data_IF_129081627637
#
_entry.id   IF_129081627637
#
_cell.length_a   1.000
_cell.length_b   1.000
_cell.length_c   1.000
_cell.angle_alpha   90.00
_cell.angle_beta   90.00
_cell.angle_gamma   90.00
#
_symmetry.space_group_name_H-M   'P 1'
#
loop_
_entity.id
_entity.type
_entity.pdbx_description
1 polymer ?
#
# COMPACT_ATOMS: atom_id res chain seq x y z
N UNK A 1 -6.07 18.86 -6.19
CA UNK A 1 -6.19 17.16 -6.36
C UNK A 1 -6.59 16.75 -5.12
N UNK A 2 -7.83 15.88 -5.34
CA UNK A 2 -8.54 15.51 -3.77
C UNK A 2 -7.59 14.30 -3.49
N UNK A 3 -7.04 14.45 -2.56
CA UNK A 3 -6.09 13.05 -2.44
C UNK A 3 -6.72 11.74 -2.02
N UNK A 4 -7.98 11.92 -2.17
CA UNK A 4 -8.89 10.16 -2.15
C UNK A 4 -8.59 9.33 -3.13
N UNK A 5 -8.38 9.81 -4.21
CA UNK A 5 -7.99 9.16 -5.18
C UNK A 5 -6.92 8.91 -5.83
N UNK A 6 -6.03 8.38 -4.69
CA UNK A 6 -4.73 8.48 -4.98
C UNK A 6 -4.17 6.79 -3.72
N UNK A 7 -3.66 6.51 -4.15
CA UNK A 7 -3.25 5.08 -3.56
C UNK A 7 -1.46 5.29 -3.16
N UNK A 8 -0.90 6.18 -2.18
CA UNK A 8 0.08 6.28 -2.14
C UNK A 8 1.40 5.69 -0.99
N UNK A 9 2.43 4.32 -1.28
CA UNK A 9 2.87 3.99 -0.06
C UNK A 9 4.25 3.68 -0.55
N UNK A 10 5.04 2.96 0.42
CA UNK A 10 6.70 3.10 0.15
C UNK A 10 6.53 1.22 -0.10
N UNK A 11 7.24 1.12 -0.70
CA UNK A 11 8.18 -0.56 -0.83
C UNK A 11 9.25 -0.24 -1.31
N UNK A 12 10.03 -1.56 -1.75
CA UNK A 12 11.02 -1.89 -2.64
C UNK A 12 10.73 -2.04 -4.04
N UNK A 13 11.78 -1.74 -4.95
CA UNK A 13 12.12 -2.20 -6.36
C UNK A 13 13.61 -2.43 -6.48
N UNK A 14 13.68 -4.25 -6.83
CA UNK A 14 14.75 -4.73 -6.91
C UNK A 14 16.10 -4.52 -5.85
N UNK A 15 14.96 -4.62 -5.00
CA UNK A 15 15.96 -3.86 -3.42
C UNK A 15 16.26 -2.69 -2.65
N UNK A 16 15.56 -1.58 -4.10
CA UNK A 16 16.39 -0.26 -3.33
C UNK A 16 14.93 0.22 -3.00
N UNK A 17 14.74 0.91 -2.38
CA UNK A 17 13.80 1.61 -1.83
C UNK A 17 12.41 3.05 -2.86
N UNK A 18 11.60 2.43 -2.62
CA UNK A 18 10.52 2.77 -3.85
C UNK A 18 9.46 3.69 -3.10
N UNK A 19 9.09 4.62 -4.01
CA UNK A 19 7.50 5.08 -3.48
C UNK A 19 6.99 5.14 -4.73
N UNK A 20 5.59 4.88 -4.27
CA UNK A 20 4.68 4.83 -5.59
C UNK A 20 3.46 5.50 -4.97
N UNK A 21 2.37 5.86 -6.46
CA UNK A 21 1.63 6.41 -6.78
C UNK A 21 0.36 5.79 -7.76
N UNK A 22 -0.56 5.31 -6.95
CA UNK A 22 -1.59 5.01 -8.20
C UNK A 22 -2.83 5.62 -8.22
N UNK A 23 -3.18 6.11 -9.43
CA UNK A 23 -4.43 6.37 -9.15
C UNK A 23 -5.63 4.82 -9.06
N UNK A 24 -6.28 5.22 -8.09
CA UNK A 24 -7.38 4.34 -8.32
C UNK A 24 -9.19 5.37 -8.75
N UNK A 25 -8.89 6.40 -8.93
CA UNK A 25 -9.97 7.19 -9.45
C UNK A 25 -10.27 6.36 -10.93
N UNK A 26 -11.60 6.32 -11.12
CA UNK A 26 -12.21 5.62 -12.64
C UNK A 26 -12.14 4.35 -13.17
N UNK A 27 -10.71 3.79 -12.49
CA UNK A 27 -10.56 2.39 -12.68
C UNK A 27 -11.37 1.67 -13.78
N UNK A 28 -12.76 1.37 -13.19
CA UNK A 28 -13.94 0.72 -13.64
C UNK A 28 -14.06 1.05 -14.67
N UNK A 29 -14.22 2.49 -15.04
CA UNK A 29 -14.62 2.85 -16.39
C UNK A 29 -13.51 3.10 -17.51
N UNK A 30 -12.45 2.96 -16.97
CA UNK A 30 -11.53 2.25 -18.15
C UNK A 30 -10.85 0.88 -18.08
N UNK A 31 -10.70 0.28 -17.40
CA UNK A 31 -10.64 -1.07 -17.29
C UNK A 31 -11.54 -2.24 -18.30
N UNK A 32 -13.06 -1.61 -18.38
CA UNK A 32 -13.91 -2.43 -19.52
C UNK A 32 -13.61 -1.66 -21.03
N UNK A 33 -12.28 -1.12 -20.95
CA UNK A 33 -12.71 -0.48 -22.60
C UNK A 33 -11.60 -0.92 -23.34
N UNK A 34 -11.11 -0.80 -24.68
CA UNK A 34 -10.21 -1.13 -25.43
C UNK A 34 -8.21 -0.60 -25.20
N UNK A 35 -8.38 -0.73 -23.40
CA UNK A 35 -7.05 -0.09 -23.27
C UNK A 35 -6.18 -1.43 -23.17
N UNK A 36 -5.68 -1.71 -24.27
CA UNK A 36 -4.83 -3.06 -23.81
C UNK A 36 -3.34 -2.46 -24.15
N UNK A 37 -2.57 -1.38 -23.89
CA UNK A 37 -1.36 -1.25 -24.29
C UNK A 37 -1.20 -0.34 -22.99
N UNK A 38 0.24 -0.71 -22.62
CA UNK A 38 1.01 0.31 -21.42
C UNK A 38 1.61 0.91 -22.07
N UNK A 39 1.70 2.20 -21.79
CA UNK A 39 2.77 2.84 -22.36
C UNK A 39 3.57 3.46 -20.84
N UNK A 40 4.94 2.61 -20.78
CA UNK A 40 6.10 3.39 -19.82
C UNK A 40 7.22 4.13 -20.13
N UNK A 41 7.66 4.77 -19.28
CA UNK A 41 9.18 5.70 -20.18
C UNK A 41 9.39 6.60 -18.26
N UNK A 42 11.06 6.89 -18.43
CA UNK A 42 11.26 7.39 -17.21
C UNK A 42 11.21 9.42 -17.09
N UNK A 43 11.65 9.26 -16.20
CA UNK A 43 12.00 11.08 -15.94
C UNK A 43 13.49 11.05 -15.21
N UNK A 44 13.99 11.13 -15.41
CA UNK A 44 15.55 11.56 -14.38
C UNK A 44 14.94 12.51 -13.32
N UNK A 45 15.77 12.21 -12.00
CA UNK A 45 16.11 13.23 -11.00
C UNK A 45 16.81 12.87 -10.57
N UNK A 46 17.52 13.94 -9.28
CA UNK A 46 18.94 13.87 -9.03
C UNK A 46 18.79 13.09 -7.37
N UNK A 47 19.32 11.74 -7.11
CA UNK A 47 18.88 11.32 -5.89
C UNK A 47 19.65 11.98 -4.55
N UNK A 48 19.43 12.29 -3.26
CA UNK A 48 19.45 12.80 -2.36
C UNK A 48 20.84 12.47 -1.94
N UNK A 49 20.42 10.78 -1.65
CA UNK A 49 21.82 9.89 -1.04
C UNK A 49 22.25 8.66 -1.48
N UNK A 50 22.33 7.66 -0.74
CA UNK A 50 22.44 6.20 -0.95
C UNK A 50 20.91 5.56 -1.82
N UNK A 51 19.64 5.91 -0.61
CA UNK A 51 19.00 5.31 -1.14
C UNK A 51 18.45 5.59 -2.85
N UNK A 52 18.68 6.55 -3.15
CA UNK A 52 18.36 6.81 -4.81
C UNK A 52 17.02 7.81 -4.91
N UNK A 53 16.35 8.34 -3.29
CA UNK A 53 15.46 8.95 -3.27
C UNK A 53 15.68 10.95 -3.51
N UNK A 54 14.63 11.44 -4.08
CA UNK A 54 14.88 12.63 -4.27
C UNK A 54 15.12 13.48 -3.06
N UNK A 55 15.90 14.50 -2.32
CA UNK A 55 15.39 15.83 -1.57
C UNK A 55 13.64 16.12 -1.92
N UNK A 56 13.15 16.88 -0.94
CA UNK A 56 12.34 17.94 -1.10
C UNK A 56 11.79 18.82 -2.34
N UNK A 57 13.22 19.36 -2.31
CA UNK A 57 13.14 20.51 -3.63
C UNK A 57 13.56 19.90 -4.78
N UNK A 58 13.86 18.67 -4.75
CA UNK A 58 14.29 17.92 -6.59
C UNK A 58 12.79 16.99 -6.55
N UNK A 59 12.10 16.52 -5.34
CA UNK A 59 10.54 16.52 -5.14
C UNK A 59 9.83 17.43 -6.20
N UNK A 60 9.76 18.52 -5.94
CA UNK A 60 8.70 19.33 -6.13
C UNK A 60 9.49 19.33 -7.50
N UNK A 61 10.30 19.81 -8.41
CA UNK A 61 10.55 19.47 -9.44
C UNK A 61 10.46 18.61 -10.53
N UNK A 62 9.99 17.11 -9.76
CA UNK A 62 10.14 16.08 -10.52
C UNK A 62 8.31 16.20 -10.50
N UNK A 63 7.89 16.73 -9.53
CA UNK A 63 6.26 16.40 -9.67
C UNK A 63 5.46 17.55 -10.41
N UNK A 64 6.31 18.87 -10.69
CA UNK A 64 6.14 20.24 -12.05
C UNK A 64 6.84 19.40 -13.32
N UNK A 65 7.28 18.59 -13.52
CA UNK A 65 7.47 17.72 -15.02
C UNK A 65 5.85 16.85 -15.26
N UNK A 66 6.04 15.96 -14.00
CA UNK A 66 4.55 14.98 -14.01
C UNK A 66 3.76 15.82 -14.33
N UNK A 67 3.23 16.75 -13.96
CA UNK A 67 2.57 17.18 -14.01
C UNK A 67 1.75 18.01 -15.65
N UNK A 68 3.30 18.49 -15.73
CA UNK A 68 3.06 18.77 -17.60
C UNK A 68 3.31 17.75 -18.38
N UNK A 69 3.43 16.44 -18.59
CA UNK A 69 2.87 15.78 -19.18
C UNK A 69 1.86 14.88 -18.58
N UNK A 70 1.04 14.95 -17.14
CA UNK A 70 -0.18 14.60 -16.99
C UNK A 70 -0.95 15.66 -17.28
N UNK A 71 -0.95 16.87 -18.11
CA UNK A 71 -1.37 18.18 -18.57
C UNK A 71 -1.45 17.63 -20.20
N UNK A 72 -0.63 17.27 -20.92
CA UNK A 72 -0.53 16.61 -22.45
C UNK A 72 -1.18 15.30 -22.59
N UNK A 73 -0.91 14.37 -21.75
CA UNK A 73 -1.38 13.08 -22.28
C UNK A 73 -2.88 13.00 -21.46
N UNK A 74 -3.51 13.04 -20.77
CA UNK A 74 -4.94 13.31 -20.27
C UNK A 74 -5.65 14.05 -21.32
N UNK A 75 -4.96 14.70 -22.52
CA UNK A 75 -5.95 15.42 -23.26
C UNK A 75 -6.22 14.67 -24.12
N UNK A 76 -5.65 13.76 -24.43
CA UNK A 76 -5.41 12.62 -25.70
C UNK A 76 -6.88 12.05 -24.94
N UNK A 77 -7.32 11.31 -26.33
CA UNK A 77 -8.60 10.53 -26.42
C UNK A 77 -8.39 9.03 -25.56
N UNK A 78 -8.80 8.26 -25.04
CA UNK A 78 -8.88 7.00 -24.27
C UNK A 78 -7.30 6.51 -23.82
N UNK A 79 -6.90 7.44 -22.83
CA UNK A 79 -5.75 7.43 -22.44
C UNK A 79 -5.80 7.69 -21.00
N UNK A 80 -5.56 6.44 -19.84
CA UNK A 80 -5.45 6.37 -18.39
C UNK A 80 -3.95 6.67 -18.19
N UNK A 81 -3.64 7.52 -17.04
CA UNK A 81 -2.61 7.79 -16.15
C UNK A 81 -3.16 6.17 -15.06
N UNK A 82 -2.14 5.41 -14.94
CA UNK A 82 -2.37 4.21 -13.87
C UNK A 82 -1.70 4.57 -12.63
N UNK A 83 -0.57 5.46 -12.77
CA UNK A 83 0.65 5.72 -11.56
C UNK A 83 1.74 5.84 -12.01
N UNK A 84 2.51 6.01 -10.81
CA UNK A 84 3.87 6.06 -10.96
C UNK A 84 4.83 5.62 -10.01
N UNK A 85 5.99 4.83 -10.14
CA UNK A 85 6.99 5.02 -8.71
C UNK A 85 8.12 5.97 -9.20
N UNK A 86 8.50 6.10 -8.24
CA UNK A 86 10.08 7.13 -7.71
C UNK A 86 11.17 5.68 -7.38
N UNK A 87 12.21 5.55 -7.91
CA UNK A 87 13.18 4.73 -7.06
C UNK A 87 14.22 4.92 -8.20
N UNK A 88 15.70 4.57 -7.46
CA UNK A 88 17.16 4.70 -7.93
C UNK A 88 17.05 5.73 -9.02
N UNK A 89 17.05 7.26 -8.51
CA UNK A 89 16.74 8.37 -9.62
C UNK A 89 16.22 8.77 -10.95
N UNK A 90 14.97 7.46 -10.59
CA UNK A 90 14.02 7.89 -11.81
C UNK A 90 12.67 7.79 -11.16
N UNK A 91 11.69 8.47 -11.81
CA UNK A 91 10.33 8.10 -11.41
C UNK A 91 9.77 7.23 -13.15
N UNK A 92 9.09 6.12 -12.98
CA UNK A 92 8.67 5.43 -13.72
C UNK A 92 7.28 5.30 -14.04
N UNK A 93 6.60 6.18 -15.11
CA UNK A 93 5.27 6.48 -15.07
C UNK A 93 4.84 5.37 -16.27
N UNK A 94 3.25 5.29 -15.94
CA UNK A 94 2.35 4.27 -16.47
C UNK A 94 1.21 4.55 -17.21
N UNK A 95 0.91 4.29 -18.11
CA UNK A 95 -0.25 5.12 -18.75
C UNK A 95 -0.81 3.74 -19.72
N UNK A 96 -2.00 3.35 -19.67
CA UNK A 96 -2.96 2.72 -20.49
C UNK A 96 -3.32 3.64 -21.71
N UNK A 97 -3.54 3.60 -22.39
CA UNK A 97 -3.95 3.83 -24.21
C UNK A 97 -4.40 2.93 -25.09
N UNK A 98 -5.53 2.99 -25.71
CA UNK A 98 -6.05 2.51 -26.99
C UNK A 98 -4.89 2.44 -27.72
N UNK A 99 -4.09 4.20 -28.64
CA UNK A 99 -3.59 4.12 -29.54
C UNK A 99 -2.43 4.82 -28.92
N UNK A 100 -1.48 3.60 -29.03
CA UNK A 100 -0.02 4.20 -28.25
C UNK A 100 0.81 4.94 -28.98
N UNK A 101 0.72 5.30 -30.84
CA UNK A 101 1.55 6.10 -31.63
C UNK A 101 1.28 7.21 -30.70
N UNK A 102 -0.11 7.51 -30.67
CA UNK A 102 -0.53 9.20 -30.39
C UNK A 102 0.35 9.62 -28.85
N UNK A 103 0.40 8.73 -28.19
CA UNK A 103 1.18 8.81 -26.80
C UNK A 103 2.81 8.94 -26.99
N UNK A 104 3.00 8.10 -27.55
CA UNK A 104 4.52 7.98 -27.84
C UNK A 104 5.31 9.34 -28.95
N UNK A 105 4.39 9.93 -29.90
CA UNK A 105 4.47 10.85 -30.63
C UNK A 105 4.53 11.98 -29.49
N UNK A 106 3.56 12.34 -28.97
CA UNK A 106 3.72 13.40 -27.97
C UNK A 106 4.69 13.10 -26.39
N UNK A 107 4.94 12.05 -25.99
CA UNK A 107 5.83 11.92 -25.25
C UNK A 107 7.88 12.25 -25.72
N UNK A 108 7.86 11.79 -27.31
CA UNK A 108 9.32 11.99 -28.01
C UNK A 108 9.51 13.45 -28.49
N UNK A 109 8.51 14.80 -27.99
CA UNK A 109 8.64 16.30 -27.76
C UNK A 109 9.24 16.88 -26.60
N UNK A 110 9.22 15.89 -25.87
CA UNK A 110 9.03 15.72 -24.00
C UNK A 110 11.01 16.17 -24.00
N UNK A 111 11.99 17.18 -23.89
CA UNK A 111 13.43 16.52 -23.67
C UNK A 111 13.59 15.48 -22.78
N UNK A 112 12.97 15.61 -21.19
CA UNK A 112 13.38 14.48 -20.47
C UNK A 112 12.88 13.71 -20.21
N UNK A 113 11.66 13.11 -21.15
CA UNK A 113 11.60 11.46 -21.31
C UNK A 113 12.28 10.89 -21.51
N UNK A 114 12.52 9.77 -21.14
CA UNK A 114 13.17 8.61 -21.76
C UNK A 114 12.81 7.22 -21.76
N UNK A 115 13.48 6.20 -22.37
CA UNK A 115 13.08 4.85 -21.98
C UNK A 115 11.53 4.61 -22.09
N UNK A 116 11.00 5.15 -23.27
CA UNK A 116 9.63 5.28 -23.84
C UNK A 116 9.56 3.66 -23.78
N UNK A 117 9.05 2.69 -23.59
CA UNK A 117 8.55 1.38 -23.73
C UNK A 117 7.00 1.37 -24.18
N UNK A 118 6.45 0.58 -24.90
CA UNK A 118 5.13 -0.15 -25.41
C UNK A 118 4.76 -1.25 -24.60
N UNK A 119 4.07 -2.03 -24.38
CA UNK A 119 3.56 -3.59 -23.93
C UNK A 119 2.62 -3.63 -24.19
N UNK A 120 1.82 -4.78 -24.45
CA UNK A 120 0.42 -5.26 -24.49
C UNK A 120 -0.02 -5.99 -22.73
N UNK A 121 -0.69 -5.23 -22.11
CA UNK A 121 -1.41 -5.63 -20.89
C UNK A 121 -2.65 -5.81 -21.16
N UNK A 122 -3.47 -6.95 -21.43
CA UNK A 122 -4.56 -7.29 -21.47
C UNK A 122 -5.36 -7.35 -19.92
N UNK A 123 -4.77 -7.68 -18.95
CA UNK A 123 -5.18 -8.32 -17.69
C UNK A 123 -5.05 -6.86 -16.83
N UNK A 124 -4.69 -5.89 -17.63
CA UNK A 124 -4.18 -5.12 -16.22
C UNK A 124 -3.03 -5.20 -15.58
N UNK A 125 -1.85 -6.28 -15.31
CA UNK A 125 -1.49 -6.94 -15.00
C UNK A 125 -0.57 -5.72 -13.93
N UNK A 126 0.01 -4.97 -14.69
CA UNK A 126 1.11 -3.81 -14.32
C UNK A 126 0.30 -3.28 -13.40
N UNK A 127 -1.02 -3.05 -13.58
CA UNK A 127 -1.69 -2.36 -12.64
C UNK A 127 -2.16 -2.93 -11.51
N UNK A 128 -2.96 -3.80 -11.40
CA UNK A 128 -3.31 -4.68 -10.08
C UNK A 128 -1.74 -5.24 -9.16
N UNK A 129 -1.27 -5.72 -10.06
CA UNK A 129 -0.45 -6.87 -9.18
C UNK A 129 1.07 -6.41 -8.88
N UNK A 130 1.66 -5.08 -9.60
CA UNK A 130 2.87 -4.53 -9.88
C UNK A 130 2.32 -2.90 -9.24
N UNK A 131 1.11 -1.62 -9.80
CA UNK A 131 1.36 -0.65 -8.93
C UNK A 131 0.09 -0.49 -7.97
N UNK A 132 -0.69 -1.26 -7.67
CA UNK A 132 -1.45 -1.06 -6.62
C UNK A 132 -0.69 -1.36 -5.18
N UNK A 133 -0.82 -1.35 -3.87
CA UNK A 133 -0.06 -2.46 -2.89
C UNK A 133 -0.80 -3.23 -2.50
N UNK A 134 -0.02 -4.16 -2.67
CA UNK A 134 -0.55 -5.47 -1.76
C UNK A 134 -1.42 -5.32 -0.13
N UNK A 135 -2.05 -6.38 0.17
CA UNK A 135 -2.58 -6.14 1.45
C UNK A 135 -1.67 -5.82 2.66
N UNK A 136 -0.22 -6.67 2.30
CA UNK A 136 0.81 -6.44 3.07
C UNK A 136 1.22 -5.52 3.27
N UNK A 137 1.20 -4.69 2.13
CA UNK A 137 2.85 -3.86 2.13
C UNK A 137 1.29 -2.09 2.67
N UNK A 138 0.10 -2.57 2.19
CA UNK A 138 -0.84 -1.57 2.89
C UNK A 138 -0.67 -1.51 4.66
N UNK A 139 -0.12 -2.76 5.36
CA UNK A 139 -0.59 -2.97 6.63
C UNK A 139 1.17 -2.36 7.05
N UNK A 140 1.65 -3.18 6.28
CA UNK A 140 3.27 -2.46 6.33
C UNK A 140 3.31 -1.07 6.49
N UNK A 141 3.16 -0.25 5.79
CA UNK A 141 2.66 1.40 5.38
C UNK A 141 1.98 2.22 6.70
N UNK A 142 1.00 1.25 7.01
CA UNK A 142 -0.01 2.08 7.97
C UNK A 142 0.82 1.71 9.15
N UNK A 143 1.56 0.75 9.53
CA UNK A 143 2.54 0.26 10.91
C UNK A 143 3.60 1.53 11.16
N UNK A 144 3.82 2.05 9.87
CA UNK A 144 5.33 2.67 9.89
C UNK A 144 4.74 4.17 10.78
N UNK A 145 3.34 4.62 10.12
CA UNK A 145 2.51 5.84 10.21
C UNK A 145 2.06 5.78 11.75
N UNK A 146 1.73 4.38 12.31
CA UNK A 146 1.34 4.50 13.72
C UNK A 146 2.83 4.94 14.55
N UNK A 147 4.30 4.33 14.37
CA UNK A 147 4.94 4.73 14.92
C UNK A 147 5.52 6.00 14.62
N UNK A 148 5.56 6.59 13.52
CA UNK A 148 5.66 7.76 13.45
C UNK A 148 4.58 8.77 14.15
N UNK A 149 3.38 8.67 13.82
CA UNK A 149 2.06 9.30 15.03
C UNK A 149 2.63 9.19 16.55
N UNK A 150 2.91 8.03 17.15
CA UNK A 150 3.39 7.91 18.19
C UNK A 150 4.63 8.77 18.82
N UNK A 151 5.58 8.59 18.11
CA UNK A 151 6.69 9.64 17.99
C UNK A 151 6.46 10.84 17.88
N UNK A 152 5.53 11.63 17.24
CA UNK A 152 4.84 12.96 16.83
C UNK A 152 4.57 13.39 18.40
N UNK A 153 3.47 12.22 18.87
CA UNK A 153 3.30 12.15 20.15
C UNK A 153 4.41 12.61 21.47
N UNK A 154 5.42 12.72 21.28
CA UNK A 154 6.65 12.21 22.58
C UNK A 154 6.29 10.64 22.78
N UNK A 155 5.96 9.75 22.07
CA UNK A 155 6.20 8.47 23.11
C UNK A 155 7.19 7.77 22.56
N UNK A 156 8.11 7.52 23.38
CA UNK A 156 9.21 6.36 23.68
C UNK A 156 9.25 4.51 23.10
N UNK A 157 9.24 4.84 21.89
CA UNK A 157 9.14 3.32 21.26
C UNK A 157 9.61 2.11 22.04
N UNK A 158 10.72 2.84 22.72
CA UNK A 158 11.13 1.99 23.30
C UNK A 158 11.14 1.41 25.00
N UNK A 159 10.01 1.97 25.46
CA UNK A 159 8.44 1.48 26.17
C UNK A 159 7.52 0.04 26.01
N UNK A 160 7.35 -0.18 26.47
CA UNK A 160 6.65 -1.66 26.44
C UNK A 160 5.36 -1.10 26.24
N UNK A 161 4.65 -1.38 25.26
CA UNK A 161 2.77 -1.40 24.78
C UNK A 161 2.49 -2.78 24.83
N UNK A 162 1.14 -2.36 25.36
CA UNK A 162 0.42 -3.75 25.29
C UNK A 162 -0.28 -3.55 23.18
N UNK A 163 0.20 -4.06 22.97
CA UNK A 163 -0.25 -4.06 20.77
C UNK A 163 -1.66 -5.28 20.76
N UNK A 164 -2.65 -4.88 20.15
CA UNK A 164 -3.54 -5.94 19.91
C UNK A 164 -3.80 -6.25 18.68
N UNK A 165 -3.86 -7.18 18.76
CA UNK A 165 -3.76 -7.67 16.82
C UNK A 165 -4.88 -8.08 16.42
N UNK A 166 -5.46 -7.93 15.66
CA UNK A 166 -6.85 -8.51 14.72
C UNK A 166 -7.07 -9.22 13.95
N UNK A 167 -7.91 -10.68 13.50
CA UNK A 167 -8.29 -11.36 12.61
C UNK A 167 -9.34 -11.71 12.19
N UNK A 168 -9.79 -11.66 11.10
CA UNK A 168 -11.34 -11.48 10.58
C UNK A 168 -11.12 -13.16 9.87
N UNK A 169 -12.43 -13.92 9.90
CA UNK A 169 -12.81 -15.08 9.27
C UNK A 169 -13.71 -15.54 9.31
N UNK A 170 -14.08 -15.58 7.43
CA UNK A 170 -15.62 -15.77 7.42
C UNK A 170 -16.63 -17.14 8.20
N UNK A 171 -15.49 -18.46 8.07
CA UNK A 171 -15.94 -19.21 8.45
C UNK A 171 -15.45 -19.59 10.04
N UNK A 172 -16.22 -20.14 10.48
CA UNK A 172 -15.65 -20.64 12.02
C UNK A 172 -14.66 -21.90 12.24
N UNK A 173 -14.82 -22.61 11.09
CA UNK A 173 -14.28 -24.21 10.49
C UNK A 173 -12.34 -23.36 10.41
N UNK A 174 -12.81 -22.18 9.62
CA UNK A 174 -11.14 -21.52 9.40
C UNK A 174 -10.54 -21.35 10.63
N UNK A 175 -11.55 -20.42 11.45
CA UNK A 175 -10.50 -19.62 13.02
C UNK A 175 -10.22 -20.50 13.81
N UNK A 176 -10.78 -21.49 14.24
CA UNK A 176 -10.11 -22.67 15.43
C UNK A 176 -8.54 -23.17 15.01
N UNK A 177 -8.43 -23.89 13.69
CA UNK A 177 -7.37 -24.07 13.17
C UNK A 177 -6.08 -23.39 13.07
N UNK A 178 -6.39 -21.92 12.98
CA UNK A 178 -5.40 -20.76 13.25
C UNK A 178 -5.23 -20.64 14.35
N UNK A 179 -6.32 -20.68 15.53
CA UNK A 179 -6.34 -20.34 16.95
C UNK A 179 -4.83 -21.51 17.38
N UNK A 180 -5.44 -22.77 16.82
CA UNK A 180 -4.52 -23.67 17.42
C UNK A 180 -3.00 -23.83 17.03
N UNK A 181 -2.67 -23.18 15.72
CA UNK A 181 -1.59 -22.81 15.22
C UNK A 181 -0.41 -21.98 16.20
N UNK A 182 -1.38 -20.93 16.35
CA UNK A 182 -0.65 -19.29 17.38
C UNK A 182 -0.96 -20.24 18.65
N UNK A 183 -1.02 -21.40 18.98
CA UNK A 183 -1.19 -21.72 20.08
C UNK A 183 0.51 -22.76 20.12
N UNK A 184 0.55 -23.52 19.30
CA UNK A 184 1.79 -24.25 19.05
C UNK A 184 2.95 -24.00 18.99
N UNK A 185 2.69 -22.72 18.20
CA UNK A 185 4.02 -21.96 17.78
C UNK A 185 4.33 -20.86 19.00
N UNK A 186 5.85 -20.45 19.49
CA UNK A 186 6.23 -19.91 20.18
C UNK A 186 5.72 -18.39 20.41
N UNK A 187 4.52 -18.26 20.37
CA UNK A 187 3.98 -16.66 20.64
C UNK A 187 3.96 -16.08 22.06
N UNK A 188 4.54 -14.78 22.03
CA UNK A 188 4.37 -14.20 23.69
C UNK A 188 3.54 -13.75 23.33
N UNK A 189 1.97 -14.11 24.01
CA UNK A 189 0.79 -13.11 23.57
C UNK A 189 0.19 -13.30 25.04
N UNK A 190 -0.38 -12.41 25.64
CA UNK A 190 -0.89 -12.47 27.07
C UNK A 190 -2.61 -13.26 27.22
N UNK A 191 -3.00 -12.64 25.67
CA UNK A 191 -3.99 -12.94 26.03
C UNK A 191 -4.73 -13.30 24.12
N UNK A 192 -5.58 -14.23 24.18
CA UNK A 192 -6.11 -14.61 23.33
C UNK A 192 -7.72 -14.71 22.89
N UNK A 193 -8.37 -13.82 22.42
CA UNK A 193 -9.77 -14.30 22.33
C UNK A 193 -10.50 -14.61 21.20
N UNK A 194 -11.74 -14.78 21.24
CA UNK A 194 -12.58 -14.64 19.75
C UNK A 194 -14.05 -14.93 19.89
N UNK A 195 -14.55 -14.32 18.77
CA UNK A 195 -16.24 -13.75 19.07
C UNK A 195 -16.52 -15.39 19.16
N UNK A 196 -18.04 -15.57 19.93
CA UNK A 196 -18.50 -16.80 20.09
C UNK A 196 -19.53 -17.01 18.80
N UNK A 197 -19.63 -15.70 17.83
CA UNK A 197 -20.40 -15.63 17.16
C UNK A 197 -20.39 -14.47 15.78
N UNK A 198 -20.75 -14.68 14.63
CA UNK A 198 -20.42 -14.01 13.88
C UNK A 198 -20.79 -12.07 14.02
N UNK A 199 -20.02 -11.24 13.68
CA UNK A 199 -20.24 -9.99 13.99
C UNK A 199 -20.47 -9.83 12.87
N UNK A 200 -21.75 -8.65 12.58
CA UNK A 200 -21.76 -7.78 11.15
C UNK A 200 -21.82 -6.32 12.07
N UNK A 201 -20.99 -5.46 11.29
CA UNK A 201 -21.39 -3.99 11.86
C UNK A 201 -22.80 -3.15 10.96
N UNK A 202 -22.70 -3.19 9.88
CA UNK A 202 -23.89 -3.13 8.72
C UNK A 202 -24.80 -4.24 8.42
N UNK A 203 -26.34 -4.04 8.23
CA UNK A 203 -26.60 -5.04 7.21
C UNK A 203 -26.67 -5.11 5.91
N UNK A 204 -25.38 -4.32 5.07
CA UNK A 204 -25.16 -4.99 4.14
C UNK A 204 -23.59 -5.25 4.12
N UNK A 205 -23.20 -5.88 5.17
CA UNK A 205 -21.67 -6.40 5.27
C UNK A 205 -21.72 -7.77 5.63
N UNK A 206 -20.57 -8.77 5.25
CA UNK A 206 -20.33 -9.76 5.07
C UNK A 206 -20.37 -10.31 6.41
N UNK A 207 -20.89 -11.09 7.52
CA UNK A 207 -21.17 -11.29 9.01
C UNK A 207 -19.06 -12.17 8.70
N UNK A 208 -18.23 -12.05 10.30
CA UNK A 208 -17.24 -12.79 10.01
C UNK A 208 -17.04 -13.01 11.59
N UNK A 209 -16.07 -13.57 11.85
CA UNK A 209 -15.62 -14.26 12.81
C UNK A 209 -14.25 -13.46 13.62
N UNK A 210 -14.48 -13.01 14.88
CA UNK A 210 -13.27 -12.17 15.21
C UNK A 210 -11.98 -12.70 15.75
N UNK A 211 -10.61 -13.04 15.72
CA UNK A 211 -9.73 -13.14 16.76
C UNK A 211 -9.00 -11.81 16.98
N UNK A 212 -8.87 -12.32 18.46
CA UNK A 212 -8.33 -10.85 19.19
C UNK A 212 -6.84 -11.41 19.77
N UNK A 213 -5.58 -11.43 19.18
CA UNK A 213 -4.43 -11.26 20.36
C UNK A 213 -3.33 -10.24 20.53
N UNK A 214 -3.36 -10.42 21.91
CA UNK A 214 -2.85 -9.52 22.79
C UNK A 214 -1.09 -9.95 23.47
N UNK A 215 -0.40 -8.98 23.34
CA UNK A 215 0.60 -9.30 23.52
C UNK A 215 1.35 -8.10 24.18
N UNK A 216 2.78 -7.82 24.80
CA UNK A 216 3.48 -6.62 25.47
C UNK A 216 4.85 -7.09 24.86
N UNK A 217 5.03 -5.65 24.00
CA UNK A 217 6.33 -5.50 23.41
C UNK A 217 7.25 -3.96 23.25
N UNK A 218 8.54 -4.23 23.02
CA UNK A 218 8.59 -2.76 22.92
C UNK A 218 8.50 -2.56 21.27
N UNK A 219 8.21 -0.89 20.49
CA UNK A 219 8.59 -0.66 18.99
C UNK A 219 9.24 -0.30 18.61
N UNK A 220 10.47 0.10 19.24
CA UNK A 220 11.61 0.43 18.58
C UNK A 220 12.34 -0.49 17.48
N UNK A 221 12.36 -1.39 18.07
CA UNK A 221 13.04 -2.90 17.04
C UNK A 221 12.67 -3.29 15.85
N UNK A 222 12.00 -2.80 15.58
CA UNK A 222 11.17 -3.22 14.03
C UNK A 222 10.72 -4.67 14.48
N UNK A 223 10.88 -5.61 15.38
CA UNK A 223 9.92 -6.41 15.84
C UNK A 223 8.43 -6.55 15.15
N UNK A 224 7.82 -5.49 14.91
CA UNK A 224 5.94 -5.42 14.85
C UNK A 224 6.07 -5.14 13.02
N UNK A 225 7.31 -5.11 12.34
CA UNK A 225 7.22 -5.38 11.16
C UNK A 225 7.30 -6.94 10.92
N UNK A 226 8.09 -7.67 11.13
CA UNK A 226 8.37 -9.20 11.28
C UNK A 226 6.92 -9.79 11.34
N UNK A 227 6.23 -9.41 12.60
CA UNK A 227 4.93 -9.76 13.30
C UNK A 227 3.95 -9.26 12.04
N UNK A 228 3.80 -8.35 11.64
CA UNK A 228 2.60 -7.65 10.83
C UNK A 228 2.48 -9.05 9.22
N UNK A 229 4.59 -9.35 8.95
CA UNK A 229 4.74 -9.84 7.63
C UNK A 229 3.99 -11.52 7.87
N UNK A 230 4.37 -12.00 9.16
CA UNK A 230 4.15 -13.22 10.00
C UNK A 230 2.37 -13.66 10.00
N UNK A 231 1.74 -12.36 10.67
CA UNK A 231 0.49 -12.48 10.35
C UNK A 231 -0.36 -12.70 9.47
N UNK A 232 0.09 -11.80 8.80
CA UNK A 232 -0.80 -11.51 7.37
C UNK A 232 -0.55 -13.10 6.51
N UNK A 233 0.60 -13.73 6.19
CA UNK A 233 0.90 -14.70 5.87
C UNK A 233 -0.11 -15.90 6.84
N UNK A 234 0.36 -16.04 7.88
CA UNK A 234 -0.35 -16.95 9.03
C UNK A 234 -1.74 -17.12 8.66
N UNK A 235 -2.98 -16.00 8.60
CA UNK A 235 -3.95 -15.63 8.50
C UNK A 235 -4.49 -16.33 7.11
N UNK A 236 -3.93 -15.96 6.09
CA UNK A 236 -4.28 -16.35 4.90
C UNK A 236 -3.92 -17.60 4.63
N UNK A 237 -2.99 -18.09 5.01
CA UNK A 237 -2.93 -19.98 5.09
C UNK A 237 -3.96 -20.75 5.72
N UNK A 238 -4.82 -19.71 6.42
CA UNK A 238 -6.36 -20.35 7.10
C UNK A 238 -7.92 -19.79 6.07
N UNK A 239 -7.33 -19.32 5.24
CA UNK A 239 -8.27 -18.35 5.01
C UNK A 239 -8.95 -17.15 5.15
N UNK A 240 -7.73 -16.68 6.32
CA UNK A 240 -8.91 -15.16 6.79
C UNK A 240 -7.87 -14.59 6.64
N UNK A 241 -7.87 -13.08 7.30
CA UNK A 241 -7.57 -12.31 7.01
C UNK A 241 -6.97 -11.67 8.19
N UNK A 242 -5.63 -10.94 8.25
CA UNK A 242 -5.62 -10.09 9.34
C UNK A 242 -5.39 -8.67 9.06
N UNK A 243 -6.17 -7.91 10.44
CA UNK A 243 -6.88 -6.31 9.84
C UNK A 243 -5.63 -5.61 10.59
N UNK A 244 -4.84 -6.02 11.08
CA UNK A 244 -3.41 -5.02 11.43
C UNK A 244 -3.67 -5.18 13.06
N UNK A 245 -2.83 -3.88 13.78
CA UNK A 245 -2.85 -3.55 15.05
C UNK A 245 -2.73 -2.78 15.32
N UNK A 246 -3.50 -2.40 17.03
CA UNK A 246 -3.36 -1.47 17.55
C UNK A 246 -2.81 -1.05 19.12
N UNK A 247 -2.68 -0.01 19.98
CA UNK A 247 -1.54 -0.14 20.89
C UNK A 247 -3.08 0.96 21.89
N UNK A 248 -2.54 0.79 23.12
CA UNK A 248 -3.40 1.12 24.52
C UNK A 248 -3.59 2.70 24.15
N UNK A 249 -1.73 3.44 23.85
CA UNK A 249 -1.85 4.65 23.86
C UNK A 249 -2.40 5.66 22.56
N UNK A 250 -3.32 4.43 21.79
CA UNK A 250 -4.12 5.29 20.69
C UNK A 250 -5.34 5.29 20.91
N UNK A 251 -6.12 4.24 21.88
CA UNK A 251 -7.01 4.37 22.59
C UNK A 251 -7.77 5.22 23.25
N UNK A 252 -7.19 6.08 24.34
CA UNK A 252 -7.13 6.81 24.98
C UNK A 252 -7.56 7.89 24.41
N UNK A 253 -7.01 8.30 22.69
CA UNK A 253 -7.02 9.49 22.13
C UNK A 253 -8.82 9.68 21.91
N UNK A 254 -9.68 8.19 21.19
CA UNK A 254 -10.80 8.28 20.73
C UNK A 254 -11.63 8.16 22.31
N UNK A 255 -11.84 7.96 23.38
CA UNK A 255 -12.46 8.36 24.63
C UNK A 255 -12.64 9.46 24.81
N UNK A 256 -11.56 10.43 24.52
CA UNK A 256 -11.52 11.62 24.67
C UNK A 256 -12.67 13.45 23.62
N UNK A 257 -12.91 12.00 22.62
CA UNK A 257 -13.70 12.44 21.33
C UNK A 257 -15.33 12.26 21.23
N UNK A 258 -16.13 11.52 22.48
CA UNK A 258 -17.67 11.11 22.88
C UNK A 258 -17.81 12.06 23.85
#
# INVERSE_FOLDING_TARGET
MDMANWQNYRSTVNGMPAVFTANIEDVEKYHGKDLDKIVQFTIAYKAYDETGLPSEVEYDKLINRVFKILAQLTALPNVFFAGHFICNSQAKMHFYCEHENLVVETLQQIDFVKDINVQKDLSWDTYFDFLLASPLEIKLNATEELLDLLKNKGRDLSDTYLVEHSFHFDEEEKMFPFMDELSLEDYSFTTLQYSAQAIQFNEDDEPYFLVKLEQEISLDNGEIFEQVERFEKLAGQFAGEYIGWECDSLMDANKQLN
#
